data_IF_763234169870
#
_entry.id   IF_763234169870
#
_cell.length_a   1.000
_cell.length_b   1.000
_cell.length_c   1.000
_cell.angle_alpha   90.00
_cell.angle_beta   90.00
_cell.angle_gamma   90.00
#
_symmetry.space_group_name_H-M   'P 1'
#
loop_
_entity.id
_entity.type
_entity.pdbx_description
1 polymer ?
#
# COMPACT_ATOMS: atom_id res chain seq x y z
N UNK A 1 -18.68 -8.37 15.63
CA UNK A 1 -18.76 -9.33 15.57
C UNK A 1 -17.55 -10.37 16.31
N UNK A 2 -17.67 -10.75 17.56
CA UNK A 2 -16.33 -11.54 18.13
C UNK A 2 -15.91 -13.37 17.30
N UNK A 3 -14.40 -13.35 17.51
CA UNK A 3 -14.12 -14.81 17.03
C UNK A 3 -15.18 -15.59 17.91
N UNK A 4 -16.08 -15.79 18.59
CA UNK A 4 -16.84 -16.56 19.42
C UNK A 4 -18.34 -16.52 18.71
N UNK A 5 -17.75 -15.69 17.84
CA UNK A 5 -19.81 -15.82 16.73
C UNK A 5 -19.79 -16.86 15.56
N UNK A 6 -17.61 -16.89 15.12
CA UNK A 6 -17.94 -17.29 13.94
C UNK A 6 -17.30 -18.82 13.92
N UNK A 7 -16.62 -19.07 15.33
CA UNK A 7 -16.25 -20.09 15.07
C UNK A 7 -16.23 -21.77 15.11
N UNK A 8 -17.90 -21.45 14.71
CA UNK A 8 -18.60 -22.83 14.06
C UNK A 8 -18.51 -23.08 13.13
N UNK A 9 -17.68 -22.20 12.34
CA UNK A 9 -17.98 -21.99 10.70
C UNK A 9 -16.38 -22.36 10.38
N UNK A 10 -15.60 -22.31 10.87
CA UNK A 10 -14.04 -22.68 10.26
C UNK A 10 -14.44 -23.68 9.80
N UNK A 11 -14.62 -25.13 9.25
CA UNK A 11 -14.52 -26.02 8.99
C UNK A 11 -14.80 -26.05 7.17
N UNK A 12 -16.16 -24.51 6.99
CA UNK A 12 -16.23 -24.08 5.94
C UNK A 12 -14.92 -23.29 5.36
N UNK A 13 -13.89 -23.43 6.32
CA UNK A 13 -13.09 -21.68 4.95
C UNK A 13 -11.87 -22.39 4.11
N UNK A 14 -11.61 -21.54 3.46
CA UNK A 14 -10.85 -22.20 2.26
C UNK A 14 -9.37 -22.74 2.68
N UNK A 15 -8.91 -23.41 3.07
CA UNK A 15 -7.37 -23.57 3.85
C UNK A 15 -6.43 -23.38 3.04
N UNK A 16 -5.40 -23.39 3.04
CA UNK A 16 -4.03 -22.48 2.23
C UNK A 16 -2.94 -23.03 2.89
N UNK A 17 -2.35 -23.92 2.95
CA UNK A 17 -1.01 -24.22 3.65
C UNK A 17 -0.05 -23.60 2.92
N UNK A 18 0.72 -22.76 3.20
CA UNK A 18 2.16 -21.82 3.17
C UNK A 18 3.32 -22.59 3.74
N UNK A 19 3.09 -23.44 4.40
CA UNK A 19 4.43 -24.58 4.81
C UNK A 19 5.24 -25.07 3.66
N UNK A 20 6.73 -24.81 3.59
CA UNK A 20 7.77 -25.14 2.64
C UNK A 20 7.59 -24.07 1.08
N UNK A 21 6.78 -23.11 1.23
CA UNK A 21 6.64 -22.49 0.04
C UNK A 21 8.30 -21.13 0.03
N UNK A 22 9.15 -21.81 -0.29
CA UNK A 22 10.21 -20.65 -0.27
C UNK A 22 10.15 -19.04 -0.93
N UNK A 23 8.93 -19.16 -2.14
CA UNK A 23 8.73 -17.67 -2.32
C UNK A 23 8.03 -16.87 -1.54
N UNK A 24 7.91 -15.42 -1.71
CA UNK A 24 6.52 -14.67 -0.95
C UNK A 24 5.32 -14.78 -1.38
N UNK A 25 4.60 -15.78 -0.59
CA UNK A 25 3.43 -16.16 -0.80
C UNK A 25 2.39 -15.23 -0.42
N UNK A 26 2.43 -13.89 0.28
CA UNK A 26 1.87 -12.74 0.75
C UNK A 26 1.01 -12.42 -0.29
N UNK A 27 1.23 -11.92 -1.79
CA UNK A 27 0.64 -11.54 -2.99
C UNK A 27 -0.76 -11.98 -3.26
N UNK A 28 -0.25 -13.70 -3.08
CA UNK A 28 -1.35 -14.56 -3.75
C UNK A 28 -2.51 -14.62 -2.30
N UNK A 29 -1.92 -14.66 -1.56
CA UNK A 29 -3.02 -15.04 -0.35
C UNK A 29 -4.00 -13.54 -0.35
N UNK A 30 -3.38 -12.25 -0.53
CA UNK A 30 -4.20 -10.73 -0.59
C UNK A 30 -5.18 -11.05 -1.73
N UNK A 31 -4.65 -11.72 -2.89
CA UNK A 31 -5.74 -11.62 -4.06
C UNK A 31 -6.55 -12.65 -3.69
N UNK A 32 -6.35 -13.89 -2.95
CA UNK A 32 -7.57 -14.87 -2.26
C UNK A 32 -8.36 -14.62 -1.30
N UNK A 33 -8.06 -13.21 -0.09
CA UNK A 33 -8.79 -13.04 1.12
C UNK A 33 -9.77 -11.41 -0.02
N UNK A 34 -8.99 -10.77 -1.01
CA UNK A 34 -9.78 -10.11 -1.73
C UNK A 34 -10.88 -10.47 -2.61
N UNK A 35 -11.05 -12.13 -2.66
CA UNK A 35 -12.23 -12.78 -3.50
C UNK A 35 -13.27 -12.72 -2.41
N UNK A 36 -13.10 -13.28 -1.31
CA UNK A 36 -13.90 -13.87 -0.80
C UNK A 36 -15.25 -12.53 0.03
N UNK A 37 -16.56 -13.23 0.08
CA UNK A 37 -17.78 -11.92 0.34
C UNK A 37 -17.40 -12.23 2.67
N UNK A 38 -18.66 -11.24 2.26
CA UNK A 38 -18.92 -10.83 4.16
C UNK A 38 -19.15 -11.91 4.02
N UNK A 39 -18.76 -12.70 5.40
CA UNK A 39 -19.62 -14.13 6.14
C UNK A 39 -18.69 -15.30 5.41
N UNK A 40 -17.26 -15.38 4.71
CA UNK A 40 -16.51 -16.15 4.41
C UNK A 40 -15.39 -16.15 5.05
N UNK A 41 -15.01 -17.17 5.29
CA UNK A 41 -13.29 -17.45 5.38
C UNK A 41 -12.21 -17.43 5.01
N UNK A 42 -10.98 -18.22 5.49
CA UNK A 42 -9.76 -18.53 5.21
C UNK A 42 -8.89 -18.86 6.33
N UNK A 43 -8.32 -20.10 5.79
CA UNK A 43 -7.38 -20.65 7.21
C UNK A 43 -5.73 -21.09 6.44
N UNK A 44 -5.07 -20.26 6.41
CA UNK A 44 -3.68 -20.60 6.82
C UNK A 44 -2.71 -20.97 7.46
N UNK A 45 -2.32 -22.09 6.91
CA UNK A 45 -1.39 -22.78 8.10
C UNK A 45 0.44 -22.35 7.74
N UNK A 46 0.89 -22.30 8.69
CA UNK A 46 2.53 -21.72 8.64
C UNK A 46 3.35 -22.39 9.48
N UNK A 47 4.28 -22.57 9.66
CA UNK A 47 5.48 -22.61 10.20
C UNK A 47 5.68 -22.05 11.25
N UNK A 48 4.93 -20.44 11.70
CA UNK A 48 5.12 -19.24 12.50
C UNK A 48 4.35 -18.65 12.96
N UNK A 49 4.06 -18.06 13.95
CA UNK A 49 2.84 -16.61 13.92
C UNK A 49 2.59 -15.89 13.26
N UNK A 50 1.67 -15.45 12.07
CA UNK A 50 1.35 -14.75 11.61
C UNK A 50 1.27 -13.31 11.67
N UNK A 51 1.83 -12.41 12.76
CA UNK A 51 1.31 -11.41 13.34
C UNK A 51 1.77 -10.71 12.06
N UNK A 52 2.29 -10.39 11.16
CA UNK A 52 2.18 -9.14 9.89
C UNK A 52 1.06 -8.96 9.15
N UNK A 53 0.29 -10.24 9.20
CA UNK A 53 -0.69 -10.78 8.65
C UNK A 53 -1.76 -10.43 8.79
N UNK A 54 -1.86 -10.51 10.43
CA UNK A 54 -3.11 -9.47 11.24
C UNK A 54 -3.83 -8.71 10.42
N UNK A 55 -2.54 -7.38 10.50
CA UNK A 55 -2.91 -5.57 10.54
C UNK A 55 -3.51 -5.77 9.10
N UNK A 56 -3.08 -6.53 8.10
CA UNK A 56 -3.20 -6.25 6.89
C UNK A 56 -4.32 -7.31 6.21
N UNK A 57 -4.89 -8.24 6.61
CA UNK A 57 -5.98 -8.35 7.02
C UNK A 57 -7.05 -7.85 7.32
N UNK A 58 -6.92 -7.31 8.77
CA UNK A 58 -8.11 -6.24 9.38
C UNK A 58 -8.09 -4.99 8.54
N UNK A 59 -7.26 -4.85 7.84
CA UNK A 59 -7.30 -3.50 6.77
C UNK A 59 -8.02 -4.25 5.52
N UNK A 60 -8.23 -5.19 5.39
CA UNK A 60 -9.25 -5.95 4.20
C UNK A 60 -10.65 -6.27 4.93
N UNK A 61 -10.84 -5.73 6.15
CA UNK A 61 -12.11 -5.78 6.58
C UNK A 61 -11.92 -7.77 7.13
N UNK A 62 -11.26 -7.96 7.55
CA UNK A 62 -11.50 -9.62 8.79
C UNK A 62 -11.12 -9.56 10.08
N UNK A 63 -12.28 -10.20 10.70
CA UNK A 63 -11.35 -10.76 11.90
C UNK A 63 -10.64 -11.65 11.80
N UNK A 64 -9.26 -11.89 13.07
CA UNK A 64 -8.32 -13.16 12.89
C UNK A 64 -8.43 -13.98 14.48
N UNK A 65 -8.16 -14.87 14.18
CA UNK A 65 -8.05 -16.01 15.46
C UNK A 65 -6.94 -16.97 14.82
N UNK A 66 -5.82 -17.50 15.80
CA UNK A 66 -4.73 -18.22 15.58
C UNK A 66 -4.52 -18.86 16.41
N UNK A 67 -4.72 -20.30 16.15
CA UNK A 67 -4.69 -21.64 17.23
C UNK A 67 -2.73 -22.12 16.91
N UNK A 68 -2.20 -22.24 17.56
CA UNK A 68 -1.08 -23.13 17.78
C UNK A 68 -1.24 -24.66 18.27
N UNK A 69 -0.63 -25.19 17.34
CA UNK A 69 -1.11 -26.64 17.15
C UNK A 69 -0.09 -27.58 17.56
N UNK A 70 1.44 -26.82 17.03
CA UNK A 70 2.37 -27.09 18.19
C UNK A 70 3.68 -26.21 17.64
N UNK A 71 4.95 -26.47 17.79
CA UNK A 71 5.59 -25.49 18.07
C UNK A 71 5.83 -24.70 16.24
N UNK A 72 5.90 -25.61 15.32
CA UNK A 72 6.06 -25.20 14.34
C UNK A 72 4.64 -25.40 13.09
N UNK A 73 3.17 -25.31 13.99
CA UNK A 73 2.22 -25.46 13.03
C UNK A 73 1.56 -24.46 13.99
N UNK A 74 1.13 -23.39 12.94
CA UNK A 74 0.02 -22.14 13.18
C UNK A 74 -0.93 -22.13 12.19
N UNK A 75 -2.19 -22.62 12.76
CA UNK A 75 -3.89 -22.17 12.02
C UNK A 75 -4.15 -20.86 12.22
N UNK A 76 -4.03 -20.14 11.00
CA UNK A 76 -3.97 -18.71 11.57
C UNK A 76 -5.64 -18.47 10.66
N UNK A 77 -6.91 -18.24 10.90
CA UNK A 77 -8.11 -18.38 10.73
C UNK A 77 -8.44 -16.76 10.49
N UNK A 78 -8.87 -16.65 9.26
CA UNK A 78 -9.38 -15.26 8.94
C UNK A 78 -10.88 -15.23 8.49
N UNK A 79 -11.88 -14.29 9.07
CA UNK A 79 -13.60 -14.14 8.44
C UNK A 79 -13.66 -13.01 8.89
N UNK A 80 -14.88 -12.64 7.16
CA UNK A 80 -14.32 -11.43 6.59
C UNK A 80 -15.58 -10.83 7.19
N UNK A 81 -15.65 -9.92 8.08
CA UNK A 81 -16.77 -9.10 8.65
C UNK A 81 -17.46 -8.46 8.01
N UNK A 82 -16.02 -7.73 7.24
CA UNK A 82 -17.40 -6.61 6.70
C UNK A 82 -16.23 -6.73 4.62
N UNK A 83 -16.96 -6.10 4.08
CA UNK A 83 -16.11 -5.83 2.50
C UNK A 83 -15.66 -4.33 2.75
N UNK A 84 -14.80 -3.95 3.46
CA UNK A 84 -14.45 -2.65 3.24
C UNK A 84 -14.18 -2.42 1.73
N UNK A 85 -14.97 -1.00 1.17
CA UNK A 85 -14.97 -0.53 -0.43
C UNK A 85 -12.91 -0.40 -0.93
N UNK A 86 -12.37 -1.41 -1.41
CA UNK A 86 -10.78 -1.27 -1.73
C UNK A 86 -10.86 0.13 -2.30
N UNK A 87 -11.43 0.83 -2.82
CA UNK A 87 -11.20 1.99 -3.73
C UNK A 87 -10.47 3.33 -2.76
N UNK A 88 -10.05 3.00 -1.42
CA UNK A 88 -10.29 4.07 -0.67
C UNK A 88 -9.39 3.98 0.74
N UNK A 89 -8.77 2.50 0.77
CA UNK A 89 -8.18 2.61 1.91
C UNK A 89 -6.98 1.27 1.65
N UNK A 90 -6.20 1.07 0.47
CA UNK A 90 -4.50 1.03 0.96
C UNK A 90 -4.21 1.38 1.50
N UNK A 91 -3.65 0.85 2.73
CA UNK A 91 -2.59 1.99 3.69
C UNK A 91 -1.35 1.94 2.74
N UNK A 92 -1.00 3.22 2.53
CA UNK A 92 -0.07 4.01 1.69
C UNK A 92 0.72 4.15 3.01
N UNK A 93 0.66 3.76 4.00
CA UNK A 93 1.36 3.92 4.90
C UNK A 93 2.96 3.59 4.61
N UNK A 94 4.14 5.07 4.81
CA UNK A 94 5.77 4.32 4.47
C UNK A 94 6.10 3.20 5.18
N UNK A 95 6.80 2.22 4.51
CA UNK A 95 7.66 0.83 5.46
C UNK A 95 8.28 1.82 6.40
N UNK A 96 9.06 2.95 6.16
CA UNK A 96 9.47 3.60 8.02
C UNK A 96 8.21 3.49 9.25
N UNK A 97 6.91 3.80 9.08
CA UNK A 97 6.23 3.69 10.01
C UNK A 97 6.43 2.01 10.81
N UNK A 98 6.43 1.00 9.93
CA UNK A 98 6.28 0.00 10.06
C UNK A 98 7.92 -0.97 10.93
N UNK A 99 8.64 0.34 10.83
CA UNK A 99 9.94 -0.17 11.33
C UNK A 99 10.19 0.57 12.57
N UNK A 100 9.48 1.42 12.91
CA UNK A 100 9.41 2.53 14.06
C UNK A 100 9.33 1.76 15.22
N UNK A 101 8.31 0.52 15.30
CA UNK A 101 8.46 -0.20 16.38
C UNK A 101 9.54 -0.84 16.81
N UNK A 102 10.34 -1.17 16.17
CA UNK A 102 11.77 -2.22 16.18
C UNK A 102 12.46 -1.26 16.84
N UNK A 103 12.38 0.08 17.21
CA UNK A 103 13.22 0.83 17.86
C UNK A 103 12.54 1.23 18.84
N UNK A 104 11.10 1.42 18.88
CA UNK A 104 10.60 1.69 20.30
C UNK A 104 9.08 1.75 19.95
N UNK A 105 8.31 1.29 20.50
CA UNK A 105 6.79 0.59 20.36
C UNK A 105 6.10 1.87 20.59
N UNK A 106 5.88 2.87 21.61
CA UNK A 106 5.29 3.81 21.88
C UNK A 106 5.81 4.82 20.76
N UNK A 107 6.65 5.17 20.27
CA UNK A 107 7.14 6.08 19.01
C UNK A 107 6.93 5.20 18.21
N UNK A 108 6.51 4.28 17.73
CA UNK A 108 5.67 3.46 16.18
C UNK A 108 4.13 3.87 16.81
N UNK A 109 3.78 3.94 17.54
CA UNK A 109 2.06 3.95 17.97
C UNK A 109 1.96 5.58 17.87
N UNK A 110 2.91 6.61 18.39
CA UNK A 110 2.84 7.91 18.07
C UNK A 110 2.72 7.63 16.43
N UNK A 111 3.97 7.57 15.83
CA UNK A 111 3.87 7.79 14.36
C UNK A 111 2.76 7.42 13.72
N UNK A 112 2.65 5.81 13.62
CA UNK A 112 1.38 5.61 12.81
C UNK A 112 0.30 6.67 13.26
N UNK A 113 -0.37 7.16 14.02
CA UNK A 113 -1.61 7.99 14.66
C UNK A 113 -1.23 9.21 14.06
N UNK A 114 -0.24 10.26 14.31
CA UNK A 114 0.32 11.15 13.47
C UNK A 114 -0.13 10.55 11.70
N UNK A 115 0.41 9.94 11.33
CA UNK A 115 0.16 9.58 10.11
C UNK A 115 -1.42 9.41 9.69
N UNK A 116 -1.77 8.89 10.13
CA UNK A 116 -3.68 8.73 10.02
C UNK A 116 -4.17 9.94 10.15
N UNK A 117 -4.00 10.64 11.43
CA UNK A 117 -4.45 12.15 11.39
C UNK A 117 -3.92 12.80 10.06
N UNK A 118 -2.89 12.58 9.75
CA UNK A 118 -2.59 13.58 8.64
C UNK A 118 -3.22 13.41 7.17
N UNK A 119 -3.54 11.90 6.75
CA UNK A 119 -3.66 11.27 5.44
C UNK A 119 -5.11 10.93 5.68
N UNK A 120 -5.86 10.19 6.71
CA UNK A 120 -6.88 9.55 6.70
C UNK A 120 -7.85 10.63 7.23
N UNK A 121 -7.35 11.31 8.07
CA UNK A 121 -8.63 12.23 8.51
C UNK A 121 -9.71 12.95 7.43
N UNK A 122 -10.75 12.50 7.71
CA UNK A 122 -12.18 13.11 6.81
C UNK A 122 -12.79 14.56 6.71
N UNK A 123 -12.17 14.84 7.56
CA UNK A 123 -12.54 16.54 8.19
C UNK A 123 -11.42 17.62 7.63
N UNK A 124 -10.21 17.11 6.41
CA UNK A 124 -9.80 17.94 5.61
C UNK A 124 -10.51 18.80 4.81
N UNK A 125 -10.54 20.24 4.09
CA UNK A 125 -10.83 20.62 3.67
C UNK A 125 -10.15 20.59 2.26
N UNK A 126 -8.69 20.10 2.10
CA UNK A 126 -8.06 19.95 0.64
C UNK A 126 -8.31 18.77 0.21
N UNK A 127 -8.79 18.43 -1.07
CA UNK A 127 -8.58 17.20 -1.61
C UNK A 127 -8.23 15.99 -1.57
N UNK A 128 -7.78 14.78 -1.74
CA UNK A 128 -7.06 13.98 -1.24
C UNK A 128 -6.26 14.01 -1.97
N UNK A 129 -6.22 13.93 -3.47
CA UNK A 129 -5.21 14.26 -4.62
C UNK A 129 -4.18 15.75 -4.66
N UNK A 130 -5.31 16.60 -4.54
CA UNK A 130 -4.75 17.59 -4.13
C UNK A 130 -3.36 17.79 -3.15
N UNK A 131 -3.54 16.92 -2.19
CA UNK A 131 -2.70 16.64 -0.91
C UNK A 131 -1.52 16.00 -1.19
N UNK A 132 -1.78 15.29 -2.31
CA UNK A 132 -0.73 14.46 -2.90
C UNK A 132 0.61 14.91 -3.74
N UNK A 133 -0.46 16.10 -4.69
CA UNK A 133 0.74 16.86 -5.50
C UNK A 133 1.52 17.81 -4.19
N UNK A 134 0.76 18.48 -3.09
CA UNK A 134 1.52 19.44 -2.29
C UNK A 134 2.34 18.45 -1.80
N UNK A 135 2.58 17.10 -1.62
CA UNK A 135 3.46 16.30 -0.75
C UNK A 135 4.71 16.03 -1.69
N UNK A 136 4.11 15.91 -3.17
CA UNK A 136 5.02 15.78 -4.30
C UNK A 136 6.13 16.93 -4.27
N UNK A 137 5.35 17.91 -4.88
CA UNK A 137 5.98 19.26 -5.10
C UNK A 137 7.44 19.90 -3.27
N UNK A 138 6.54 19.31 -2.52
CA UNK A 138 6.95 19.41 -1.00
C UNK A 138 8.69 18.86 -1.34
N UNK A 139 8.58 17.25 -1.33
CA UNK A 139 9.47 16.33 -1.61
C UNK A 139 10.29 16.57 -2.62
N UNK A 140 10.14 17.37 -3.94
CA UNK A 140 10.84 17.84 -4.64
C UNK A 140 11.97 19.32 -4.30
N UNK A 141 11.27 19.88 -3.68
CA UNK A 141 11.50 21.32 -3.34
C UNK A 141 12.79 21.24 -2.29
N UNK A 142 12.77 19.90 -1.43
CA UNK A 142 13.90 19.56 -0.05
C UNK A 142 14.49 18.58 -0.99
N UNK A 143 14.55 18.20 -2.04
CA UNK A 143 15.57 17.16 -2.64
C UNK A 143 15.31 15.37 -2.25
N UNK A 144 14.27 15.29 -2.02
CA UNK A 144 13.71 14.15 -1.33
C UNK A 144 13.41 13.35 -2.77
N UNK A 145 14.24 12.85 -4.00
CA UNK A 145 13.76 12.14 -5.09
C UNK A 145 12.89 10.68 -4.70
N UNK A 146 13.59 10.19 -3.49
CA UNK A 146 12.64 9.05 -3.13
C UNK A 146 11.32 8.83 -2.61
N UNK A 147 11.14 10.16 -1.90
CA UNK A 147 9.72 10.49 -1.48
C UNK A 147 8.72 11.06 -2.74
N UNK A 148 9.04 11.86 -3.38
CA UNK A 148 9.04 12.37 -4.74
C UNK A 148 8.17 11.45 -5.76
N UNK A 149 9.04 10.29 -5.97
CA UNK A 149 8.65 9.19 -7.14
C UNK A 149 7.40 8.61 -6.24
N UNK A 150 7.81 8.49 -4.56
CA UNK A 150 6.07 7.71 -4.16
C UNK A 150 5.03 8.53 -4.06
N UNK A 151 5.34 9.85 -3.60
CA UNK A 151 3.90 10.84 -3.64
C UNK A 151 3.65 10.46 -5.25
N UNK A 152 4.12 10.94 -6.34
CA UNK A 152 3.81 10.77 -7.65
C UNK A 152 3.10 9.41 -8.24
N UNK A 153 3.37 8.39 -7.90
CA UNK A 153 2.94 6.59 -7.97
C UNK A 153 1.30 6.91 -6.91
N UNK A 154 1.22 7.36 -5.87
CA UNK A 154 0.21 7.56 -5.18
C UNK A 154 -0.77 8.56 -5.77
N UNK A 155 -0.15 9.36 -6.10
CA UNK A 155 -1.05 10.77 -6.66
C UNK A 155 -2.07 9.79 -8.07
N UNK A 156 -0.94 9.56 -8.83
CA UNK A 156 -1.79 8.55 -10.18
C UNK A 156 -2.47 7.29 -9.86
N UNK A 157 -2.47 6.58 -9.12
CA UNK A 157 -3.31 5.58 -8.29
C UNK A 157 -4.29 6.30 -7.42
N UNK A 158 -4.15 7.57 -7.26
CA UNK A 158 -5.86 8.21 -6.93
C UNK A 158 -6.42 9.06 -7.88
N UNK A 159 -6.14 8.83 -9.20
CA UNK A 159 -6.76 8.98 -10.31
C UNK A 159 -6.35 10.67 -10.45
N UNK A 160 -4.88 11.43 -10.49
CA UNK A 160 -4.28 12.27 -11.08
C UNK A 160 -3.83 11.57 -12.34
N UNK A 161 -3.94 12.31 -13.77
CA UNK A 161 -3.46 12.01 -14.47
C UNK A 161 -2.15 12.37 -15.11
N UNK A 162 -1.64 12.55 -16.23
CA UNK A 162 -0.58 12.59 -16.74
C UNK A 162 -0.83 14.21 -17.23
N UNK A 163 -1.98 15.05 -17.72
CA UNK A 163 -1.75 16.10 -17.46
C UNK A 163 -1.61 17.40 -16.46
N UNK A 164 -2.16 16.88 -15.10
CA UNK A 164 -2.01 17.39 -14.23
C UNK A 164 -0.35 17.41 -13.80
N UNK A 165 0.41 16.09 -13.83
CA UNK A 165 1.81 16.35 -13.48
C UNK A 165 2.55 17.18 -14.77
N UNK A 166 1.87 16.98 -15.96
CA UNK A 166 2.80 17.97 -16.89
C UNK A 166 2.80 19.33 -16.68
N UNK A 167 1.28 19.73 -15.72
CA UNK A 167 1.45 21.18 -14.85
C UNK A 167 2.56 21.80 -13.53
N UNK A 168 2.60 20.12 -12.97
CA UNK A 168 3.63 20.14 -12.07
C UNK A 168 5.00 19.81 -12.07
N UNK A 169 5.41 19.23 -13.19
CA UNK A 169 6.84 19.19 -13.87
C UNK A 169 7.16 20.98 -14.41
N UNK A 170 6.07 21.33 -14.79
CA UNK A 170 6.61 23.02 -15.25
C UNK A 170 6.77 23.98 -14.53
N UNK A 171 5.94 24.02 -12.99
CA UNK A 171 6.31 24.32 -11.40
C UNK A 171 7.60 24.53 -11.08
N UNK A 172 8.22 22.77 -11.09
CA UNK A 172 9.38 22.22 -10.88
C UNK A 172 10.46 23.13 -11.67
N UNK A 173 10.41 23.11 -13.10
CA UNK A 173 11.55 23.89 -13.84
C UNK A 173 11.12 25.38 -13.35
N UNK A 174 10.28 25.78 -13.09
CA UNK A 174 9.75 27.23 -12.82
C UNK A 174 10.73 27.68 -11.41
N UNK A 175 10.22 26.77 -10.48
CA UNK A 175 10.42 27.34 -9.06
C UNK A 175 12.28 26.59 -8.85
N UNK A 176 12.81 25.55 -9.38
CA UNK A 176 13.66 25.06 -9.05
C UNK A 176 15.13 25.24 -10.37
N UNK A 177 14.45 26.33 -11.34
CA UNK A 177 15.04 26.77 -12.41
C UNK A 177 15.46 25.22 -13.42
N UNK A 178 15.75 26.17 -14.44
CA UNK A 178 16.04 25.31 -15.72
C UNK A 178 17.68 24.38 -15.45
N UNK A 179 18.20 24.96 -15.00
CA UNK A 179 19.73 24.21 -14.62
C UNK A 179 19.01 23.15 -13.59
N UNK A 180 18.70 23.28 -12.83
CA UNK A 180 18.37 22.26 -11.68
C UNK A 180 17.35 20.61 -12.40
N UNK A 181 16.29 21.41 -13.31
CA UNK A 181 15.96 20.79 -13.82
C UNK A 181 16.49 19.87 -14.77
N UNK A 182 17.34 20.23 -15.63
CA UNK A 182 18.55 19.38 -16.45
C UNK A 182 18.83 18.61 -15.76
N UNK A 183 19.67 18.62 -14.87
CA UNK A 183 20.75 18.18 -14.07
C UNK A 183 20.25 17.17 -12.86
N UNK A 184 19.23 17.28 -12.21
CA UNK A 184 18.60 16.56 -11.42
C UNK A 184 17.31 16.33 -11.32
N UNK A 185 16.55 16.77 -12.00
CA UNK A 185 14.85 16.02 -12.08
C UNK A 185 15.17 15.47 -13.23
N UNK A 186 15.51 15.99 -14.78
CA UNK A 186 15.09 15.06 -16.03
C UNK A 186 15.64 13.97 -15.61
N UNK A 187 16.97 13.57 -15.47
CA UNK A 187 17.85 12.57 -15.24
C UNK A 187 17.59 11.32 -14.20
N UNK A 188 16.35 12.35 -13.21
CA UNK A 188 15.79 11.36 -12.02
C UNK A 188 15.03 10.29 -12.13
N UNK A 189 14.92 9.44 -11.57
CA UNK A 189 13.87 8.24 -11.43
C UNK A 189 12.76 8.40 -11.26
N UNK A 190 12.33 9.57 -10.67
CA UNK A 190 11.15 10.59 -10.06
C UNK A 190 10.51 10.88 -11.84
N UNK A 191 11.28 11.75 -13.10
CA UNK A 191 11.32 11.98 -14.19
C UNK A 191 11.11 10.47 -15.11
N UNK A 192 11.45 9.18 -14.77
CA UNK A 192 11.54 8.15 -15.67
C UNK A 192 9.62 8.35 -15.23
N UNK A 193 9.47 7.71 -14.03
CA UNK A 193 8.26 7.23 -13.30
C UNK A 193 7.36 8.21 -14.14
N UNK A 194 7.22 9.56 -14.30
CA UNK A 194 6.30 10.03 -14.98
C UNK A 194 6.49 9.45 -16.62
N UNK A 195 7.32 9.30 -17.37
CA UNK A 195 7.36 9.11 -18.57
C UNK A 195 6.72 7.62 -18.52
N UNK A 196 7.11 7.07 -17.73
CA UNK A 196 5.99 4.90 -17.39
C UNK A 196 4.83 5.57 -17.63
N UNK A 197 4.30 6.74 -16.23
CA UNK A 197 3.13 6.89 -16.63
C UNK A 197 2.42 7.47 -17.29
N UNK A 198 2.88 8.46 -18.27
CA UNK A 198 2.55 8.80 -19.70
C UNK A 198 2.34 8.39 -20.72
N UNK A 199 3.66 7.22 -21.03
CA UNK A 199 3.33 6.42 -22.01
C UNK A 199 1.99 4.99 -21.59
N UNK A 200 1.44 4.79 -20.47
CA UNK A 200 0.20 4.08 -19.98
C UNK A 200 -1.08 4.85 -20.29
N UNK A 201 -1.00 6.30 -20.14
CA UNK A 201 -2.02 6.69 -20.48
C UNK A 201 -2.40 6.92 -22.17
N UNK A 202 -1.14 6.98 -22.64
CA UNK A 202 -0.97 6.95 -24.28
C UNK A 202 -1.34 5.75 -24.99
N UNK A 203 -1.08 5.14 -24.07
CA UNK A 203 -1.75 3.15 -24.37
C UNK A 203 -3.16 2.79 -23.89
N UNK A 204 -3.61 3.40 -23.23
CA UNK A 204 -5.14 3.33 -23.11
C UNK A 204 -4.64 1.96 -22.02
N UNK A 205 -3.85 1.67 -21.14
CA UNK A 205 -3.36 1.17 -20.34
C UNK A 205 -3.54 1.46 -18.89
N UNK A 206 -4.67 0.98 -18.01
CA UNK A 206 -5.23 1.71 -17.08
C UNK A 206 -3.83 1.49 -15.68
N UNK A 207 -4.41 2.68 -15.26
CA UNK A 207 -3.62 3.00 -13.72
C UNK A 207 -3.85 1.60 -12.92
N UNK A 208 -2.51 1.16 -12.30
CA UNK A 208 -2.76 -0.22 -11.83
C UNK A 208 -3.87 -0.20 -10.55
N UNK A 209 -4.65 -1.40 -10.89
CA UNK A 209 -5.18 -1.65 -9.57
C UNK A 209 -4.37 -1.44 -8.33
N UNK A 210 -4.81 -0.64 -7.27
CA UNK A 210 -3.88 -0.12 -5.96
C UNK A 210 -3.73 -1.95 -5.30
N UNK A 211 -4.95 -3.14 -5.88
CA UNK A 211 -4.89 -4.22 -5.05
C UNK A 211 -4.13 -5.58 -6.14
N UNK A 212 -3.65 -5.23 -7.87
CA UNK A 212 -3.28 -6.41 -8.23
C UNK A 212 -1.83 -6.47 -8.77
N UNK A 213 -1.47 -5.00 -8.54
CA UNK A 213 -0.17 -4.60 -8.93
C UNK A 213 0.64 -4.04 -8.53
N UNK A 214 1.25 -4.14 -7.16
CA UNK A 214 2.39 -4.13 -6.53
C UNK A 214 3.81 -4.34 -7.34
N UNK A 215 3.52 -5.65 -7.79
CA UNK A 215 4.27 -5.32 -9.43
C UNK A 215 4.60 -4.03 -10.48
N UNK A 216 3.54 -3.62 -10.62
CA UNK A 216 3.46 -2.53 -11.56
C UNK A 216 4.29 -0.96 -10.96
N UNK A 217 3.41 -0.86 -9.50
CA UNK A 217 4.18 0.03 -8.73
C UNK A 217 5.82 0.19 -8.66
N UNK A 218 5.59 -1.72 -7.94
CA UNK A 218 6.88 -1.70 -7.72
C UNK A 218 8.23 -2.04 -8.94
N UNK A 219 7.82 -1.90 -10.14
CA UNK A 219 8.34 -2.04 -11.69
C UNK A 219 8.67 -0.19 -11.56
N UNK A 220 7.49 0.36 -11.72
CA UNK A 220 7.92 2.43 -11.66
C UNK A 220 8.86 2.28 -10.52
N UNK A 221 9.08 1.54 -9.46
CA UNK A 221 9.77 2.11 -8.42
C UNK A 221 11.34 1.03 -8.82
N UNK A 222 11.41 -0.28 -8.92
CA UNK A 222 12.04 -0.78 -9.68
C UNK A 222 12.83 -0.51 -10.75
N UNK A 223 12.77 0.35 -11.78
CA UNK A 223 13.59 0.59 -12.93
C UNK A 223 14.73 1.38 -13.05
N UNK A 224 14.90 1.63 -11.46
CA UNK A 224 16.33 2.05 -11.28
C UNK A 224 16.74 1.83 -9.60
N UNK A 225 17.08 0.80 -9.49
CA UNK A 225 18.34 0.50 -9.06
C UNK A 225 19.96 -0.04 -9.67
#
# INVERSE_FOLDING_TARGET
MSYEDWKDKRDEFKKVDVRGIAKNFFPGLKKQAMKLKKGEGLEIVQNFDPIPLYEVMEDLGFEHYTKKVDEQEFHAYFYRIEVKDEEKNISMRPVALTNMPIIDNELGDVAVKFWDLTWNDKKRYLPYETRLLLSLTNAVGAGRMRQAIRELVKAYIHGVDSAAFDDVFELFAWNQGIGYFSSEIGPSSLFQAYKVIKNMEEKGIPAPDLVGDQALAGQIGRAHV
#
